data_IF_675491463849
#
_entry.id   IF_675491463849
#
_cell.length_a   1.000
_cell.length_b   1.000
_cell.length_c   1.000
_cell.angle_alpha   90.00
_cell.angle_beta   90.00
_cell.angle_gamma   90.00
#
_symmetry.space_group_name_H-M   'P 1'
#
loop_
_entity.id
_entity.type
_entity.pdbx_description
1 polymer ?
#
# COMPACT_ATOMS: atom_id res chain seq x y z
N UNK A 1 -45.55 -6.35 4.25
CA UNK A 1 -44.90 -6.45 3.11
C UNK A 1 -43.29 -5.86 3.39
N UNK A 2 -42.12 -6.18 4.00
CA UNK A 2 -41.15 -5.69 4.31
C UNK A 2 -40.75 -5.37 2.74
N UNK A 3 -40.01 -3.66 3.13
CA UNK A 3 -39.20 -2.88 1.94
C UNK A 3 -38.29 -3.87 1.78
N UNK A 4 -38.12 -4.53 0.91
CA UNK A 4 -37.02 -5.24 0.38
C UNK A 4 -35.56 -4.67 0.91
N UNK A 5 -34.86 -5.26 1.61
CA UNK A 5 -33.85 -4.87 2.04
C UNK A 5 -32.97 -4.93 0.32
N UNK A 6 -32.70 -3.62 -0.26
CA UNK A 6 -31.56 -3.68 -1.03
C UNK A 6 -30.65 -3.95 -0.78
N UNK A 7 -30.22 -4.89 -0.93
CA UNK A 7 -28.69 -5.64 -0.54
C UNK A 7 -27.78 -5.28 -1.85
N UNK A 8 -27.22 -4.44 -1.61
CA UNK A 8 -25.69 -4.06 -2.50
C UNK A 8 -24.77 -5.54 -2.73
N UNK A 9 -24.28 -5.75 -3.66
CA UNK A 9 -23.79 -6.76 -4.22
C UNK A 9 -22.65 -5.73 -5.42
N UNK A 10 -21.05 -6.52 -4.76
CA UNK A 10 -19.80 -5.69 -5.65
C UNK A 10 -19.37 -6.76 -5.79
N UNK A 11 -18.42 -6.63 -7.18
CA UNK A 11 -17.52 -7.38 -7.56
C UNK A 11 -16.10 -7.10 -7.30
N UNK A 12 -15.40 -8.55 -7.17
CA UNK A 12 -13.83 -8.33 -6.67
C UNK A 12 -13.14 -7.48 -7.52
N UNK A 13 -12.12 -6.59 -7.42
CA UNK A 13 -11.07 -5.82 -7.96
C UNK A 13 -10.84 -6.72 -9.12
N UNK A 14 -10.19 -6.11 -10.01
CA UNK A 14 -9.75 -6.27 -11.13
C UNK A 14 -8.12 -6.32 -11.11
N UNK A 15 -7.62 -5.37 -10.34
CA UNK A 15 -6.12 -5.68 -9.39
C UNK A 15 -6.16 -7.17 -9.29
N UNK A 16 -4.42 -7.85 -9.68
CA UNK A 16 -4.20 -9.45 -9.19
C UNK A 16 -3.82 -9.36 -8.17
N UNK A 17 -3.16 -8.01 -7.21
CA UNK A 17 -2.71 -8.02 -5.70
C UNK A 17 -3.82 -7.55 -5.10
N UNK A 18 -4.78 -7.33 -5.43
CA UNK A 18 -6.11 -7.00 -4.21
C UNK A 18 -7.23 -8.32 -4.39
N UNK A 19 -7.34 -8.82 -5.58
CA UNK A 19 -7.91 -9.92 -5.78
C UNK A 19 -7.20 -10.82 -4.96
N UNK A 20 -5.64 -11.21 -4.74
CA UNK A 20 -5.67 -12.31 -4.50
C UNK A 20 -5.73 -11.96 -2.79
N UNK A 21 -5.62 -10.76 -2.45
CA UNK A 21 -6.05 -10.47 -0.67
C UNK A 21 -7.43 -10.55 -0.16
N UNK A 22 -8.25 -10.33 -1.71
CA UNK A 22 -9.72 -10.93 -1.52
C UNK A 22 -9.91 -12.44 -1.08
N UNK A 23 -9.37 -12.83 -2.12
CA UNK A 23 -9.37 -14.73 -2.11
C UNK A 23 -8.63 -14.93 -0.35
N UNK A 24 -7.50 -14.76 -0.40
CA UNK A 24 -7.03 -14.90 1.18
C UNK A 24 -7.98 -14.68 2.41
N UNK A 25 -8.73 -13.60 2.32
CA UNK A 25 -9.21 -12.69 3.48
C UNK A 25 -11.04 -13.52 3.59
N UNK A 26 -10.92 -13.97 2.26
CA UNK A 26 -12.49 -14.95 1.60
C UNK A 26 -12.41 -16.32 2.08
N UNK A 27 -13.10 -16.74 3.09
CA UNK A 27 -12.90 -18.24 3.38
C UNK A 27 -13.48 -19.21 2.66
N UNK A 28 -13.48 -19.54 1.74
CA UNK A 28 -13.37 -20.51 0.41
C UNK A 28 -12.70 -21.40 -0.03
N UNK A 29 -12.13 -22.73 0.12
CA UNK A 29 -11.15 -23.86 -0.36
C UNK A 29 -11.49 -24.48 -1.33
N UNK A 30 -12.66 -24.27 -1.47
CA UNK A 30 -13.56 -24.44 -3.22
C UNK A 30 -12.89 -24.43 -4.78
N UNK A 31 -12.83 -23.11 -4.50
CA UNK A 31 -12.93 -22.28 -5.57
C UNK A 31 -11.81 -21.11 -5.44
N UNK A 32 -11.38 -21.06 -6.52
CA UNK A 32 -10.44 -19.22 -6.92
C UNK A 32 -11.55 -18.23 -6.70
N UNK A 33 -11.32 -16.99 -6.80
CA UNK A 33 -12.42 -16.04 -6.66
C UNK A 33 -12.21 -15.41 -8.08
N UNK A 34 -13.30 -16.06 -9.07
CA UNK A 34 -13.73 -15.63 -10.04
C UNK A 34 -14.28 -14.46 -10.33
N UNK A 35 -13.79 -13.25 -11.70
CA UNK A 35 -13.71 -11.60 -11.62
C UNK A 35 -15.52 -11.85 -11.71
N UNK A 36 -16.54 -12.96 -11.84
CA UNK A 36 -18.11 -13.29 -11.92
C UNK A 36 -18.64 -13.24 -10.52
N UNK A 37 -17.52 -13.37 -9.58
CA UNK A 37 -18.29 -13.72 -8.12
C UNK A 37 -18.55 -12.07 -7.89
N UNK A 38 -20.06 -12.65 -6.60
CA UNK A 38 -20.22 -11.20 -6.30
C UNK A 38 -20.68 -11.24 -4.44
N UNK A 39 -19.84 -10.17 -3.63
CA UNK A 39 -20.04 -10.27 -2.29
C UNK A 39 -20.84 -9.15 -1.94
N UNK A 40 -21.59 -9.60 -1.13
CA UNK A 40 -22.83 -8.29 -0.41
C UNK A 40 -22.25 -7.56 0.54
N UNK A 41 -22.96 -6.22 0.70
CA UNK A 41 -22.23 -5.56 1.42
C UNK A 41 -21.85 -5.69 2.97
N UNK A 42 -22.90 -6.76 3.54
CA UNK A 42 -22.61 -7.67 4.87
C UNK A 42 -21.57 -7.98 5.33
N UNK A 43 -20.75 -8.47 4.43
CA UNK A 43 -19.02 -8.91 4.38
C UNK A 43 -18.37 -7.64 4.20
N UNK A 44 -18.82 -6.70 4.48
CA UNK A 44 -17.63 -5.35 4.38
C UNK A 44 -17.88 -4.03 5.50
N UNK A 45 -17.28 -3.37 6.20
CA UNK A 45 -17.02 -3.29 7.36
C UNK A 45 -17.95 -1.22 6.73
N UNK A 46 -18.67 -0.96 7.39
CA UNK A 46 -19.60 0.30 6.90
C UNK A 46 -18.11 1.47 6.48
N UNK A 47 -17.56 1.98 7.03
CA UNK A 47 -16.52 2.82 6.72
C UNK A 47 -15.96 2.27 5.41
N UNK A 48 -15.77 1.13 4.67
CA UNK A 48 -15.00 0.89 3.53
C UNK A 48 -16.05 1.10 2.11
N UNK A 49 -17.50 1.68 2.64
CA UNK A 49 -18.68 1.74 1.33
C UNK A 49 -18.22 3.02 1.41
N UNK A 50 -18.59 3.82 0.24
CA UNK A 50 -19.02 4.85 0.02
C UNK A 50 -20.65 5.02 -1.11
N UNK A 51 -21.46 5.36 -0.01
CA UNK A 51 -22.67 5.67 -0.27
C UNK A 51 -23.34 7.17 -0.97
N UNK A 52 -22.15 7.82 -0.31
CA UNK A 52 -22.55 9.52 -0.80
C UNK A 52 -20.67 9.86 -1.61
N UNK A 53 -21.17 10.77 -2.82
CA UNK A 53 -19.92 11.26 -3.06
C UNK A 53 -19.85 12.92 -2.96
N UNK A 54 -19.15 13.73 -2.64
CA UNK A 54 -18.88 14.61 -2.07
C UNK A 54 -17.96 15.30 -3.64
N UNK A 55 -18.86 16.47 -3.53
CA UNK A 55 -18.63 17.25 -4.55
C UNK A 55 -18.30 18.52 -4.76
N UNK A 56 -17.03 19.03 -4.93
CA UNK A 56 -16.67 20.61 -4.68
C UNK A 56 -17.35 21.49 -5.74
N UNK A 57 -18.46 22.04 -5.65
CA UNK A 57 -18.78 23.19 -6.63
C UNK A 57 -18.39 25.13 -6.18
N UNK A 58 -17.49 25.31 -6.47
CA UNK A 58 -17.03 26.83 -6.39
C UNK A 58 -16.96 27.17 -4.83
N UNK A 59 -16.21 26.05 -4.00
CA UNK A 59 -15.65 26.15 -2.89
C UNK A 59 -16.69 25.78 -1.52
N UNK A 60 -17.85 25.09 -2.28
CA UNK A 60 -19.25 24.68 -1.32
C UNK A 60 -18.80 23.19 -1.72
N UNK A 61 -18.61 22.18 -0.39
CA UNK A 61 -19.18 20.87 -0.67
C UNK A 61 -20.63 20.21 -0.57
N UNK A 62 -20.73 19.79 -1.67
CA UNK A 62 -22.30 19.56 -1.73
C UNK A 62 -22.01 17.48 -1.66
N UNK A 63 -22.90 17.20 -0.86
CA UNK A 63 -23.11 15.59 -0.40
C UNK A 63 -24.48 14.76 -1.38
N UNK A 64 -23.88 14.29 -2.28
CA UNK A 64 -24.89 13.59 -3.17
C UNK A 64 -24.91 12.26 -3.15
N UNK A 65 -26.07 11.44 -2.72
CA UNK A 65 -26.00 10.08 -2.41
C UNK A 65 -25.80 9.41 -4.00
N UNK A 66 -25.21 8.48 -3.70
CA UNK A 66 -25.06 7.00 -4.98
C UNK A 66 -26.01 6.50 -5.49
N UNK A 67 -27.13 6.01 -6.64
CA UNK A 67 -27.50 4.90 -7.01
C UNK A 67 -26.94 3.77 -6.87
N UNK A 68 -25.42 3.75 -7.43
CA UNK A 68 -25.02 2.50 -6.51
C UNK A 68 -23.52 3.09 -5.75
N UNK A 69 -23.89 2.32 -4.47
CA UNK A 69 -22.47 2.33 -4.12
C UNK A 69 -21.63 1.72 -4.67
N UNK A 70 -20.40 2.29 -3.73
CA UNK A 70 -18.85 1.83 -4.36
C UNK A 70 -17.83 1.29 -3.02
N UNK A 71 -16.96 0.77 -3.00
CA UNK A 71 -15.83 0.52 -1.99
C UNK A 71 -14.97 1.92 -2.34
N UNK A 72 -14.40 2.37 -0.94
CA UNK A 72 -13.14 2.30 -1.09
C UNK A 72 -11.80 1.78 -1.50
N UNK A 73 -11.09 2.38 -1.68
CA UNK A 73 -9.65 1.98 -2.36
C UNK A 73 -8.58 0.66 -1.53
N UNK A 74 -9.09 1.04 -0.21
CA UNK A 74 -8.80 -0.32 0.87
C UNK A 74 -9.80 -1.22 1.05
N UNK A 75 -10.75 -1.30 0.88
CA UNK A 75 -11.89 -2.37 1.19
C UNK A 75 -11.85 -3.66 1.12
N UNK A 76 -12.16 -4.12 1.61
CA UNK A 76 -11.48 -5.80 2.29
C UNK A 76 -12.85 -6.35 3.08
N UNK A 77 -13.40 -7.69 2.23
CA UNK A 77 -14.47 -8.38 2.94
C UNK A 77 -14.08 -9.04 4.42
N UNK A 78 -14.22 -8.38 4.86
CA UNK A 78 -13.51 -8.78 6.82
C UNK A 78 -14.76 -8.98 7.69
N UNK A 79 -15.55 -9.74 7.03
CA UNK A 79 -17.00 -10.23 7.91
C UNK A 79 -17.60 -11.51 7.64
N UNK A 80 -16.95 -12.61 8.03
CA UNK A 80 -17.33 -14.01 7.43
C UNK A 80 -18.20 -15.26 8.77
N UNK A 81 -18.54 -16.12 8.83
CA UNK A 81 -19.36 -16.55 9.77
C UNK A 81 -18.38 -17.42 9.90
N UNK A 82 -17.32 -17.94 9.27
CA UNK A 82 -16.40 -19.35 8.69
C UNK A 82 -15.07 -18.66 8.77
N UNK A 83 -14.43 -17.84 9.35
CA UNK A 83 -13.30 -17.33 9.08
C UNK A 83 -12.14 -17.48 10.17
N UNK A 84 -10.81 -17.89 9.55
CA UNK A 84 -9.66 -18.13 10.10
C UNK A 84 -9.33 -17.24 11.14
N UNK A 85 -9.15 -17.63 12.71
CA UNK A 85 -9.15 -17.09 13.62
C UNK A 85 -7.78 -15.86 13.53
N UNK A 86 -7.00 -15.96 13.46
CA UNK A 86 -5.90 -15.16 13.13
C UNK A 86 -6.54 -13.73 11.95
N UNK A 87 -7.02 -13.79 10.74
CA UNK A 87 -7.96 -12.82 10.44
C UNK A 87 -8.57 -12.21 10.95
N UNK A 88 -9.27 -12.69 11.99
CA UNK A 88 -10.88 -12.50 12.83
C UNK A 88 -10.64 -11.19 13.83
N UNK A 89 -9.34 -10.62 13.47
CA UNK A 89 -8.76 -9.37 14.28
C UNK A 89 -10.14 -7.98 14.16
N UNK A 90 -10.61 -7.71 15.05
CA UNK A 90 -11.47 -6.61 15.47
C UNK A 90 -11.05 -5.44 14.96
N UNK A 91 -11.34 -4.56 13.84
CA UNK A 91 -11.16 -3.00 14.06
C UNK A 91 -11.33 -2.46 15.23
N UNK A 92 -9.78 -2.21 15.87
CA UNK A 92 -9.97 -1.64 16.93
C UNK A 92 -9.61 0.09 16.51
N UNK A 93 -10.79 1.20 16.57
CA UNK A 93 -10.45 2.37 16.30
C UNK A 93 -9.61 3.34 17.87
N UNK A 94 -8.32 3.63 17.63
CA UNK A 94 -7.54 3.86 18.70
C UNK A 94 -7.71 4.81 19.24
N UNK A 95 -7.92 4.41 20.52
CA UNK A 95 -7.92 6.03 20.98
C UNK A 95 -6.72 7.23 21.24
N UNK A 96 -7.62 8.56 21.29
CA UNK A 96 -6.64 9.54 21.00
C UNK A 96 -5.90 9.48 22.16
N UNK A 97 -4.33 9.52 22.43
CA UNK A 97 -3.78 9.76 23.47
C UNK A 97 -4.36 10.71 24.21
N UNK A 98 -4.24 10.26 25.74
CA UNK A 98 -4.85 10.98 26.73
C UNK A 98 -4.21 12.87 26.81
N UNK A 99 -2.83 12.47 26.66
CA UNK A 99 -2.05 14.22 26.70
C UNK A 99 -1.55 13.95 25.30
N UNK A 100 -1.69 15.34 24.55
CA UNK A 100 -0.76 15.59 23.74
C UNK A 100 0.66 16.61 23.99
N UNK A 101 1.35 15.94 24.13
CA UNK A 101 2.96 16.73 24.40
C UNK A 101 2.93 17.84 23.46
N UNK A 102 3.22 19.34 23.84
CA UNK A 102 3.49 19.75 22.68
C UNK A 102 4.55 19.95 22.60
N UNK A 103 4.74 19.79 21.17
CA UNK A 103 6.12 19.65 20.45
C UNK A 103 6.64 20.76 20.24
N UNK A 104 7.67 21.43 21.75
CA UNK A 104 8.61 22.38 21.53
C UNK A 104 8.62 22.89 20.05
N UNK A 105 8.82 24.03 19.46
CA UNK A 105 8.88 24.53 18.32
C UNK A 105 10.80 24.59 18.35
N UNK A 106 11.27 23.79 17.11
CA UNK A 106 12.36 23.64 16.61
C UNK A 106 13.41 24.76 16.68
N UNK A 107 14.05 25.57 17.58
CA UNK A 107 14.45 26.75 17.02
C UNK A 107 15.42 26.63 16.74
N UNK A 108 15.83 26.71 15.30
CA UNK A 108 16.86 26.85 13.95
C UNK A 108 17.55 28.18 13.96
N UNK A 109 17.97 28.73 14.83
CA UNK A 109 19.11 29.71 14.99
C UNK A 109 20.26 29.68 14.42
N UNK A 110 20.44 30.89 13.27
CA UNK A 110 21.17 31.20 12.27
C UNK A 110 22.63 31.03 13.11
N UNK A 111 23.75 30.46 12.14
CA UNK A 111 24.89 30.86 12.68
C UNK A 111 25.83 31.23 11.67
N UNK A 112 25.62 32.87 11.81
CA UNK A 112 26.61 33.68 11.15
C UNK A 112 27.45 34.14 11.38
N UNK A 113 28.66 34.20 10.90
CA UNK A 113 30.38 34.58 11.72
C UNK A 113 30.75 34.50 12.66
N UNK A 114 32.01 33.53 12.61
CA UNK A 114 33.16 33.39 13.20
C UNK A 114 34.19 33.17 12.00
N UNK A 115 34.58 34.40 11.00
CA UNK A 115 35.72 34.31 10.41
C UNK A 115 36.50 35.08 11.31
N UNK A 116 37.89 34.62 11.49
CA UNK A 116 39.00 35.48 12.22
C UNK A 116 40.22 34.85 11.92
N UNK A 117 40.67 34.81 10.23
CA UNK A 117 42.87 34.61 10.07
C UNK A 117 43.18 33.62 11.28
N UNK A 118 43.93 32.60 9.82
CA UNK A 118 45.49 33.03 10.23
C UNK A 118 46.02 31.47 9.21
N UNK A 119 47.21 32.17 8.08
CA UNK A 119 47.68 31.02 7.62
C UNK A 119 47.85 29.91 7.40
N UNK A 120 48.12 29.99 6.20
CA UNK A 120 48.53 28.59 5.17
C UNK A 120 49.93 28.31 5.38
N UNK A 121 50.02 26.96 5.43
CA UNK A 121 51.14 27.03 4.12
C UNK A 121 50.87 25.16 4.16
N UNK A 122 50.34 24.79 2.77
CA UNK A 122 51.22 23.95 1.99
C UNK A 122 51.78 22.75 1.81
N UNK A 123 51.33 21.73 1.88
CA UNK A 123 51.88 21.18 0.30
C UNK A 123 52.91 19.71 1.27
N UNK A 124 52.37 18.72 1.45
CA UNK A 124 53.65 17.08 1.28
C UNK A 124 53.12 16.64 0.72
N UNK A 125 53.07 15.87 -0.16
CA UNK A 125 53.81 15.17 -1.07
C UNK A 125 53.43 13.85 0.16
N UNK A 126 53.09 12.23 -0.41
CA UNK A 126 53.77 11.08 -0.50
C UNK A 126 53.05 10.31 -1.46
N UNK A 127 53.92 9.57 -2.42
CA UNK A 127 53.17 8.87 -3.33
C UNK A 127 53.32 7.14 -3.26
N UNK A 128 53.34 6.70 -4.68
CA UNK A 128 52.47 5.32 -4.85
C UNK A 128 53.63 4.18 -4.27
N UNK A 129 52.70 2.86 -4.01
CA UNK A 129 52.94 1.34 -4.33
C UNK A 129 52.33 0.97 -3.62
N UNK A 130 51.39 -0.10 -3.93
CA UNK A 130 51.83 -1.05 -5.47
C UNK A 130 51.43 -2.87 -4.99
N UNK A 131 50.66 -3.64 -5.34
CA UNK A 131 50.58 -4.61 -5.01
C UNK A 131 49.03 -5.42 -5.54
N UNK A 132 48.96 -6.04 -6.26
CA UNK A 132 47.82 -6.70 -6.92
C UNK A 132 47.91 -8.49 -6.19
N UNK A 133 46.77 -9.19 -5.83
CA UNK A 133 46.43 -10.35 -6.44
C UNK A 133 44.72 -11.00 -6.65
N UNK A 134 44.32 -11.06 -7.75
CA UNK A 134 43.88 -12.03 -8.12
C UNK A 134 42.03 -12.35 -7.12
N UNK A 135 40.91 -12.50 -7.83
CA UNK A 135 39.86 -13.16 -8.26
C UNK A 135 38.71 -12.79 -8.30
N UNK A 136 38.71 -13.15 -9.59
CA UNK A 136 36.99 -12.89 -10.58
C UNK A 136 36.42 -14.44 -9.91
N UNK A 137 35.23 -13.96 -9.84
CA UNK A 137 33.71 -14.24 -11.20
C UNK A 137 32.39 -14.09 -10.62
N UNK A 138 31.56 -13.90 -11.17
CA UNK A 138 30.74 -13.28 -12.94
C UNK A 138 29.40 -12.79 -12.60
N UNK A 139 29.17 -12.19 -13.42
CA UNK A 139 27.82 -11.64 -13.65
C UNK A 139 27.54 -12.15 -15.13
N UNK A 140 27.00 -13.09 -15.32
CA UNK A 140 25.57 -13.65 -15.80
C UNK A 140 24.71 -14.36 -16.06
N UNK A 141 23.23 -13.83 -15.68
CA UNK A 141 22.15 -15.16 -16.52
C UNK A 141 21.32 -14.33 -17.24
N UNK A 142 21.23 -13.37 -17.70
CA UNK A 142 20.42 -12.99 -18.81
C UNK A 142 20.35 -13.94 -20.09
N UNK A 143 19.45 -14.20 -20.89
CA UNK A 143 19.64 -15.38 -22.04
C UNK A 143 19.07 -17.04 -21.63
N UNK A 144 17.87 -17.52 -21.52
CA UNK A 144 17.38 -18.75 -22.07
C UNK A 144 16.23 -18.97 -21.96
N UNK A 145 15.81 -18.90 -23.04
CA UNK A 145 14.28 -18.74 -23.68
C UNK A 145 13.39 -18.57 -24.92
N UNK A 146 14.84 -18.70 -25.90
CA UNK A 146 14.48 -18.79 -27.30
C UNK A 146 15.14 -20.28 -28.42
N UNK A 147 15.80 -21.32 -27.20
CA UNK A 147 16.92 -22.20 -28.38
C UNK A 147 15.63 -23.67 -28.34
N UNK A 148 14.56 -23.44 -27.61
CA UNK A 148 14.18 -25.12 -27.13
C UNK A 148 12.93 -25.26 -28.79
N UNK A 149 13.25 -24.14 -29.31
CA UNK A 149 11.48 -24.70 -30.31
C UNK A 149 12.26 -25.34 -31.69
N UNK A 150 13.82 -25.27 -31.98
CA UNK A 150 13.99 -25.57 -33.77
C UNK A 150 14.96 -26.89 -33.31
N UNK A 151 14.06 -28.15 -32.58
CA UNK A 151 14.75 -29.73 -32.92
C UNK A 151 13.04 -30.78 -33.17
N UNK A 152 12.43 -30.10 -34.06
CA UNK A 152 11.40 -30.98 -34.85
C UNK A 152 10.42 -30.33 -35.64
N UNK A 153 11.51 -30.59 -36.85
CA UNK A 153 10.93 -29.88 -38.33
C UNK A 153 12.16 -30.65 -39.06
#
# INVERSE_FOLDING_TARGET
MNAADEKHFFKPPNDTSRLHEWQHVTPRGDRELPSSCVVSECHFQEPAIAENVVHNICGGAVVLPRDKWSFKDDAMPRIFPNRLKYLAKPFRKRKAPAVRSRLQPKNRYLRDEAEQENAAPSLLEYGERGGSVAGSVALNSTQSLFEELSTMA
#
